data_IF_806288910868
#
_entry.id   IF_806288910868
#
_cell.length_a   1.000
_cell.length_b   1.000
_cell.length_c   1.000
_cell.angle_alpha   90.00
_cell.angle_beta   90.00
_cell.angle_gamma   90.00
#
_symmetry.space_group_name_H-M   'P 1'
#
loop_
_entity.id
_entity.type
_entity.pdbx_description
1 polymer ?
#
# COMPACT_ATOMS: atom_id res chain seq x y z
N UNK A 1 -33.52 -54.73 0.28
CA UNK A 1 -33.27 -53.73 1.28
C UNK A 1 -32.37 -52.65 1.00
N UNK A 2 -32.57 -51.32 1.07
CA UNK A 2 -31.67 -50.47 1.17
C UNK A 2 -31.82 -49.75 2.41
N UNK A 3 -30.37 -49.93 3.42
CA UNK A 3 -30.85 -48.78 4.59
C UNK A 3 -30.52 -47.92 3.95
N UNK A 4 -31.35 -46.74 4.53
CA UNK A 4 -31.32 -44.88 4.23
C UNK A 4 -30.23 -44.98 5.49
N UNK A 5 -29.40 -43.89 5.11
CA UNK A 5 -28.95 -43.44 6.74
C UNK A 5 -28.91 -41.71 5.97
N UNK A 6 -30.37 -41.70 6.83
CA UNK A 6 -30.79 -40.19 7.59
C UNK A 6 -29.12 -39.42 7.97
N UNK A 7 -29.09 -38.38 6.92
CA UNK A 7 -27.71 -37.40 7.61
C UNK A 7 -28.86 -36.30 8.87
N UNK A 8 -27.83 -36.40 9.65
CA UNK A 8 -28.53 -35.63 10.91
C UNK A 8 -28.43 -33.96 10.87
N UNK A 9 -29.79 -33.32 10.72
CA UNK A 9 -29.30 -31.79 10.95
C UNK A 9 -28.03 -31.03 11.28
N UNK A 10 -27.30 -30.25 10.28
CA UNK A 10 -26.14 -29.53 10.98
C UNK A 10 -27.27 -28.37 12.18
N UNK A 11 -27.33 -27.68 13.22
CA UNK A 11 -27.68 -27.21 13.70
C UNK A 11 -26.32 -27.22 15.10
N UNK A 12 -24.94 -27.48 14.91
CA UNK A 12 -24.46 -26.49 15.67
C UNK A 12 -23.58 -25.52 15.45
N UNK A 13 -24.41 -24.32 15.98
CA UNK A 13 -23.84 -22.85 15.92
C UNK A 13 -22.52 -23.45 16.78
N UNK A 14 -21.23 -23.45 16.70
CA UNK A 14 -20.06 -23.28 17.22
C UNK A 14 -20.10 -22.29 17.40
N UNK A 15 -19.71 -21.95 19.17
CA UNK A 15 -19.29 -20.63 19.89
C UNK A 15 -18.48 -19.90 18.54
N UNK A 16 -18.92 -18.53 18.21
CA UNK A 16 -17.90 -17.98 17.29
C UNK A 16 -16.78 -18.10 18.27
N UNK A 17 -15.18 -18.47 18.06
CA UNK A 17 -14.11 -18.53 18.56
C UNK A 17 -14.01 -16.93 18.20
N UNK A 18 -13.25 -16.25 19.70
CA UNK A 18 -13.09 -15.11 19.54
C UNK A 18 -11.81 -15.40 17.98
N UNK A 19 -11.49 -14.36 17.02
CA UNK A 19 -10.35 -14.25 15.73
C UNK A 19 -9.10 -14.06 16.93
N UNK A 20 -8.17 -14.43 16.54
CA UNK A 20 -6.56 -14.47 17.20
C UNK A 20 -6.14 -13.32 16.45
N UNK A 21 -5.22 -12.54 17.04
CA UNK A 21 -4.69 -11.16 16.43
C UNK A 21 -4.04 -11.19 15.30
N UNK A 22 -3.69 -12.80 15.19
CA UNK A 22 -3.08 -13.02 13.59
C UNK A 22 -4.19 -13.15 12.41
N UNK A 23 -5.26 -13.62 12.76
CA UNK A 23 -6.10 -14.07 12.18
C UNK A 23 -7.08 -12.54 11.86
N UNK A 24 -6.48 -11.25 12.58
CA UNK A 24 -6.77 -10.13 12.49
C UNK A 24 -5.98 -9.28 11.16
N UNK A 25 -5.13 -9.84 11.12
CA UNK A 25 -3.99 -9.00 10.84
C UNK A 25 -3.55 -9.47 8.95
N UNK A 26 -3.36 -11.19 9.47
CA UNK A 26 -3.32 -11.98 7.90
C UNK A 26 -4.50 -12.56 7.17
N UNK A 27 -4.63 -12.41 6.11
CA UNK A 27 -5.92 -13.04 5.47
C UNK A 27 -5.69 -14.62 5.73
N UNK A 28 -6.87 -15.39 4.84
CA UNK A 28 -6.54 -16.93 5.03
C UNK A 28 -5.63 -17.41 4.37
N UNK A 29 -5.39 -16.80 2.75
CA UNK A 29 -4.26 -17.55 2.55
C UNK A 29 -3.13 -17.03 2.70
N UNK A 30 -2.40 -16.04 3.40
CA UNK A 30 -1.47 -15.97 3.84
C UNK A 30 -0.72 -16.73 5.18
N UNK A 31 -2.10 -17.05 5.37
CA UNK A 31 -2.47 -17.98 6.68
C UNK A 31 -1.74 -19.47 6.27
N UNK A 32 -2.42 -20.01 5.51
CA UNK A 32 -2.46 -21.08 5.11
C UNK A 32 -0.60 -21.21 3.87
N UNK A 33 -0.56 -20.01 3.53
CA UNK A 33 0.75 -19.84 3.10
C UNK A 33 1.94 -20.37 4.10
N UNK A 34 1.66 -19.41 5.04
CA UNK A 34 2.68 -19.91 6.14
C UNK A 34 2.79 -20.67 6.51
N UNK A 35 1.41 -21.78 6.58
CA UNK A 35 1.91 -23.08 7.29
C UNK A 35 2.09 -24.24 6.06
N UNK A 36 2.07 -23.58 5.12
CA UNK A 36 3.11 -24.44 4.19
C UNK A 36 4.20 -24.27 3.82
N UNK A 37 4.50 -23.23 3.81
CA UNK A 37 6.11 -22.80 3.33
C UNK A 37 6.83 -21.96 4.43
N UNK A 38 6.39 -21.54 5.35
CA UNK A 38 7.12 -20.74 5.99
C UNK A 38 7.21 -21.31 7.76
N UNK A 39 7.69 -20.37 8.57
CA UNK A 39 7.35 -20.52 9.92
C UNK A 39 6.52 -20.18 10.92
N UNK A 40 5.09 -20.58 10.91
CA UNK A 40 3.83 -20.14 11.36
C UNK A 40 4.24 -19.03 12.85
N UNK A 41 5.05 -19.66 13.82
CA UNK A 41 5.29 -19.21 15.01
C UNK A 41 6.47 -17.79 15.24
N UNK A 42 7.30 -17.72 13.62
CA UNK A 42 8.04 -16.44 13.94
C UNK A 42 6.70 -15.30 13.86
N UNK A 43 5.58 -15.06 13.43
CA UNK A 43 4.24 -13.98 14.00
C UNK A 43 4.30 -13.54 14.96
N UNK A 44 4.88 -13.88 16.27
CA UNK A 44 4.32 -13.53 17.64
C UNK A 44 3.75 -12.20 18.09
N UNK A 45 3.11 -11.92 18.77
CA UNK A 45 2.28 -10.58 18.67
C UNK A 45 3.15 -9.24 19.04
N UNK A 46 4.14 -9.78 19.56
CA UNK A 46 5.69 -8.72 19.80
C UNK A 46 6.14 -8.51 18.45
N UNK A 47 6.45 -9.44 17.46
CA UNK A 47 6.76 -9.33 16.27
C UNK A 47 5.47 -8.13 15.35
N UNK A 48 4.44 -8.48 15.78
CA UNK A 48 3.88 -7.76 15.03
C UNK A 48 3.82 -6.51 15.23
N UNK A 49 3.72 -6.18 16.39
CA UNK A 49 3.44 -4.94 17.03
C UNK A 49 4.72 -4.06 16.70
N UNK A 50 5.95 -4.70 16.48
CA UNK A 50 7.85 -4.28 16.28
C UNK A 50 7.33 -3.71 14.45
N UNK A 51 6.55 -4.69 13.74
CA UNK A 51 6.72 -4.65 12.40
C UNK A 51 5.56 -4.09 11.82
N UNK A 52 4.20 -3.96 12.29
CA UNK A 52 2.73 -3.61 11.60
C UNK A 52 2.11 -2.94 12.40
N UNK A 53 2.05 -1.90 11.56
CA UNK A 53 1.38 -0.17 11.77
C UNK A 53 0.07 0.05 11.16
N UNK A 54 -0.91 0.82 11.77
CA UNK A 54 -1.90 1.27 10.81
C UNK A 54 -1.65 2.57 10.72
N UNK A 55 -0.48 2.80 10.68
CA UNK A 55 -0.25 4.56 10.43
C UNK A 55 1.82 4.59 10.59
N UNK A 56 2.09 5.89 9.50
CA UNK A 56 3.58 5.83 9.30
C UNK A 56 3.90 6.14 11.02
N UNK A 57 4.56 5.35 11.84
CA UNK A 57 5.90 5.81 12.71
C UNK A 57 6.62 6.87 12.79
N UNK A 58 6.54 7.95 13.95
CA UNK A 58 6.93 9.80 13.42
C UNK A 58 8.41 9.73 13.22
N UNK A 59 9.06 8.18 13.62
CA UNK A 59 10.79 8.56 13.06
C UNK A 59 10.63 7.91 11.33
N UNK A 60 9.64 8.18 10.73
CA UNK A 60 9.65 7.52 9.56
C UNK A 60 8.74 8.43 9.11
N UNK A 61 8.26 9.10 9.18
CA UNK A 61 7.57 10.30 8.94
C UNK A 61 8.13 11.17 7.52
N UNK A 62 9.75 11.90 8.24
CA UNK A 62 10.39 12.82 7.29
C UNK A 62 10.58 11.94 6.16
N UNK A 63 11.50 10.62 6.05
CA UNK A 63 11.74 9.66 5.39
C UNK A 63 10.60 9.82 4.41
N UNK A 64 9.27 9.59 4.73
CA UNK A 64 8.04 9.05 3.28
C UNK A 64 7.98 10.29 2.95
N UNK A 65 7.87 11.65 3.54
CA UNK A 65 7.57 13.12 2.91
C UNK A 65 8.79 13.43 1.52
N UNK A 66 10.08 13.07 2.24
CA UNK A 66 11.09 13.26 1.14
C UNK A 66 11.56 12.42 -0.04
N UNK A 67 10.61 11.46 0.80
CA UNK A 67 10.75 10.53 -0.87
C UNK A 67 10.69 10.91 -2.59
N UNK A 68 11.75 11.21 -3.07
CA UNK A 68 12.06 11.71 -4.18
C UNK A 68 10.84 11.07 -5.06
N UNK A 69 10.60 9.52 -4.95
CA UNK A 69 9.30 8.66 -5.74
C UNK A 69 8.83 7.62 -5.09
N UNK A 70 7.98 7.33 -5.59
CA UNK A 70 7.37 5.68 -4.97
C UNK A 70 6.86 4.83 -6.06
N UNK A 71 6.60 3.68 -5.57
CA UNK A 71 5.43 2.55 -6.57
C UNK A 71 4.47 3.03 -6.29
N UNK A 72 3.12 2.94 -7.03
CA UNK A 72 1.94 2.79 -6.65
C UNK A 72 1.23 1.25 -7.83
N UNK A 73 0.92 0.34 -6.28
CA UNK A 73 0.18 -0.54 -6.94
C UNK A 73 -1.44 -0.23 -6.98
N UNK A 74 -2.21 -0.56 -7.57
CA UNK A 74 -3.43 -0.41 -7.77
C UNK A 74 -4.49 -1.50 -8.31
N UNK A 75 -5.84 -2.20 -8.68
CA UNK A 75 -6.29 -3.08 -9.31
C UNK A 75 -7.63 -2.94 -9.79
N UNK A 76 -8.21 -3.06 -10.64
CA UNK A 76 -9.39 -3.10 -11.30
C UNK A 76 -10.69 -3.96 -10.07
N UNK A 77 -11.67 -3.49 -10.00
CA UNK A 77 -12.69 -4.45 -9.69
C UNK A 77 -12.66 -5.90 -9.38
N UNK A 78 -12.50 -6.50 -10.91
CA UNK A 78 -12.06 -7.66 -11.06
C UNK A 78 -10.25 -8.61 -10.87
N UNK A 79 -9.67 -7.58 -10.17
CA UNK A 79 -7.99 -8.44 -9.65
C UNK A 79 -7.11 -8.19 -10.43
N UNK A 80 -7.52 -7.63 -11.73
CA UNK A 80 -6.62 -6.98 -12.64
C UNK A 80 -5.44 -5.70 -12.08
N UNK A 81 -4.34 -5.97 -11.87
CA UNK A 81 -3.51 -5.34 -11.31
C UNK A 81 -2.66 -4.14 -12.34
N UNK A 82 -2.46 -3.21 -11.70
CA UNK A 82 -1.27 -2.26 -12.84
C UNK A 82 -0.17 -1.79 -11.60
N UNK A 83 1.08 -1.27 -11.86
CA UNK A 83 1.83 -0.56 -11.21
C UNK A 83 2.46 0.49 -11.94
N UNK A 84 2.70 1.75 -11.06
CA UNK A 84 2.96 3.04 -11.73
C UNK A 84 4.11 3.30 -10.90
N UNK A 85 4.91 3.91 -11.49
CA UNK A 85 6.13 4.87 -10.56
C UNK A 85 5.34 6.29 -10.93
N UNK A 86 5.89 6.56 -9.02
CA UNK A 86 5.15 8.62 -8.87
C UNK A 86 6.41 9.16 -8.41
N UNK A 87 6.98 9.90 -9.50
CA UNK A 87 8.05 10.55 -8.78
C UNK A 87 7.69 11.84 -9.14
N UNK A 88 8.54 12.81 -8.51
CA UNK A 88 8.21 14.57 -8.85
C UNK A 88 9.10 15.20 -8.11
N UNK A 89 10.11 14.15 -7.40
CA UNK A 89 11.48 14.18 -6.25
C UNK A 89 10.70 14.78 -5.11
N UNK A 90 11.41 15.60 -3.72
CA UNK A 90 11.01 15.91 -2.41
C UNK A 90 9.95 16.46 -2.74
N UNK A 91 8.82 16.31 -1.70
CA UNK A 91 7.27 17.49 -1.81
C UNK A 91 6.42 16.66 -2.40
N UNK A 92 6.49 15.26 -2.71
CA UNK A 92 5.92 14.24 -3.57
C UNK A 92 4.65 13.48 -2.60
N UNK A 93 4.85 13.36 -1.89
CA UNK A 93 4.16 13.41 -0.14
C UNK A 93 3.81 14.28 0.29
N UNK A 94 2.89 14.59 1.08
CA UNK A 94 2.27 15.02 2.14
C UNK A 94 1.66 14.22 3.30
N UNK A 95 2.44 14.05 4.68
CA UNK A 95 1.39 13.20 5.66
C UNK A 95 0.45 14.18 6.52
N UNK A 96 -0.67 13.67 6.01
CA UNK A 96 -1.96 15.04 6.43
C UNK A 96 -2.14 14.70 8.36
N UNK A 97 -1.87 13.41 8.54
CA UNK A 97 -2.15 12.27 10.23
C UNK A 97 -1.24 11.42 9.84
N UNK A 98 -0.92 10.78 10.87
CA UNK A 98 -0.43 9.60 11.46
C UNK A 98 -0.82 8.36 10.29
N UNK A 99 -1.99 8.01 10.27
CA UNK A 99 -3.12 7.22 9.59
C UNK A 99 -3.65 7.61 8.22
N UNK A 100 -2.94 8.85 7.64
CA UNK A 100 -3.14 9.52 6.53
C UNK A 100 -2.15 10.14 5.82
N UNK A 101 -2.23 10.06 4.31
CA UNK A 101 -1.09 10.86 3.26
C UNK A 101 -2.10 11.00 2.61
N UNK A 102 -0.92 12.11 1.23
CA UNK A 102 -1.68 12.67 -0.16
C UNK A 102 -0.50 13.12 -0.83
N UNK A 103 -0.91 12.48 -1.75
CA UNK A 103 0.14 12.71 -3.18
C UNK A 103 -0.86 13.50 -4.02
N UNK A 104 -0.56 14.20 -5.19
CA UNK A 104 -0.68 14.64 -6.52
C UNK A 104 -0.75 14.15 -7.76
N UNK A 105 -1.77 14.05 -8.43
CA UNK A 105 -1.72 12.93 -9.80
C UNK A 105 -1.19 14.54 -10.61
N UNK A 106 -0.18 13.86 -11.25
CA UNK A 106 0.80 14.89 -11.93
C UNK A 106 0.89 16.40 -11.54
N UNK A 107 2.24 17.03 -12.08
CA UNK A 107 2.34 18.23 -12.56
C UNK A 107 1.40 18.56 -13.40
N UNK A 108 0.73 20.91 -13.31
CA UNK A 108 0.18 20.08 -14.61
C UNK A 108 1.48 20.87 -15.95
N UNK A 109 2.44 20.87 -15.84
CA UNK A 109 4.15 21.08 -16.94
C UNK A 109 3.75 19.51 -17.76
N UNK A 110 3.90 18.25 -16.95
CA UNK A 110 3.93 17.33 -17.56
C UNK A 110 2.58 16.43 -17.87
N UNK A 111 2.73 16.50 -19.16
CA UNK A 111 1.68 15.61 -20.17
C UNK A 111 1.80 14.23 -19.74
N UNK A 112 1.33 13.37 -19.03
CA UNK A 112 0.80 11.49 -19.53
C UNK A 112 0.62 11.35 -20.33
N UNK A 113 1.07 10.18 -20.71
CA UNK A 113 0.34 9.82 -21.52
C UNK A 113 -1.41 9.59 -21.54
N UNK A 114 -1.92 10.36 -20.77
CA UNK A 114 -3.51 10.44 -20.72
C UNK A 114 -4.48 9.08 -20.45
N UNK A 115 -3.80 8.11 -20.21
CA UNK A 115 -4.41 6.54 -19.75
C UNK A 115 -4.94 6.47 -18.67
N UNK A 116 -4.81 7.60 -17.48
CA UNK A 116 -5.44 8.23 -16.20
C UNK A 116 -5.67 6.64 -14.91
N UNK A 117 -4.58 5.37 -15.74
CA UNK A 117 -4.78 3.65 -15.17
C UNK A 117 -5.19 3.83 -13.68
N UNK A 118 -4.03 4.62 -12.52
CA UNK A 118 -4.44 4.37 -11.61
C UNK A 118 -5.61 5.37 -10.84
N UNK A 119 -5.74 6.18 -11.58
CA UNK A 119 -6.71 7.29 -11.18
C UNK A 119 -8.11 6.28 -11.37
N UNK A 120 -8.32 5.47 -12.60
CA UNK A 120 -9.91 4.69 -12.92
C UNK A 120 -9.79 3.25 -12.32
N UNK A 121 -8.36 2.72 -12.07
CA UNK A 121 -8.99 1.99 -11.15
C UNK A 121 -9.29 2.49 -9.16
N UNK A 122 -8.53 3.47 -8.88
CA UNK A 122 -8.55 3.68 -8.05
C UNK A 122 -10.65 4.11 -7.53
N UNK A 123 -10.78 4.96 -8.75
CA UNK A 123 -12.42 5.28 -8.77
C UNK A 123 -13.52 4.21 -8.81
N UNK A 124 -12.98 2.28 -9.24
CA UNK A 124 -13.39 1.30 -8.95
C UNK A 124 -13.19 0.43 -7.86
N UNK A 125 -12.20 0.46 -7.45
CA UNK A 125 -11.63 0.12 -6.50
C UNK A 125 -10.41 0.84 -5.37
N UNK A 126 -11.16 0.85 -3.89
CA UNK A 126 -10.13 2.06 -3.28
C UNK A 126 -8.79 1.17 -2.88
N UNK A 127 -8.53 0.23 -2.78
CA UNK A 127 -7.40 -0.71 -2.12
C UNK A 127 -6.36 -0.64 -3.30
N UNK A 128 -4.70 0.10 -2.57
CA UNK A 128 -3.68 0.81 -2.88
C UNK A 128 -3.03 0.45 -2.25
N UNK A 129 -1.47 -0.29 -2.98
CA UNK A 129 -0.34 -0.22 -2.00
C UNK A 129 1.03 0.42 -2.68
N UNK A 130 1.51 1.58 -1.86
CA UNK A 130 2.12 2.83 -2.09
C UNK A 130 4.30 1.24 -1.70
N UNK A 131 4.90 1.75 -2.79
CA UNK A 131 6.12 1.26 -2.19
C UNK A 131 7.22 2.28 -2.08
N UNK A 132 7.43 2.39 -0.76
CA UNK A 132 9.09 3.15 -0.61
C UNK A 132 10.46 2.32 -0.77
N UNK A 133 11.44 2.69 -1.46
CA UNK A 133 12.46 2.00 -1.76
C UNK A 133 13.82 3.47 -1.59
N UNK A 134 14.22 3.10 -0.61
CA UNK A 134 15.60 3.95 -0.59
C UNK A 134 17.03 2.95 -0.97
N UNK A 135 17.14 3.48 -2.23
CA UNK A 135 18.64 2.70 -2.69
C UNK A 135 19.89 2.97 -2.06
N UNK A 136 20.10 4.36 -1.24
CA UNK A 136 21.13 4.58 -0.12
C UNK A 136 21.65 3.82 0.75
N UNK A 137 20.37 3.43 1.32
CA UNK A 137 20.81 2.10 2.71
C UNK A 137 19.71 0.98 2.19
N UNK A 138 19.36 0.44 1.51
CA UNK A 138 18.18 -0.57 1.20
C UNK A 138 16.98 -0.61 1.94
N UNK A 139 16.64 0.49 2.97
CA UNK A 139 15.29 0.29 3.53
C UNK A 139 14.27 0.64 2.37
N UNK A 140 13.40 -0.33 2.98
CA UNK A 140 12.45 -0.85 2.13
C UNK A 140 10.35 -0.24 3.03
N UNK A 141 9.68 0.30 2.72
CA UNK A 141 8.59 0.74 3.18
C UNK A 141 7.27 0.29 2.72
N UNK A 142 6.58 -0.31 3.23
CA UNK A 142 5.26 -0.68 2.19
C UNK A 142 4.18 -0.46 3.44
N UNK A 143 3.17 0.65 2.32
CA UNK A 143 2.09 1.57 2.84
C UNK A 143 0.43 1.08 2.29
N UNK A 144 -0.13 0.00 2.40
CA UNK A 144 -1.27 -0.19 2.00
C UNK A 144 -2.60 0.72 2.69
N UNK A 145 -4.00 1.11 2.03
CA UNK A 145 -4.28 1.71 2.56
C UNK A 145 -6.10 1.66 1.36
N UNK A 146 -6.96 2.59 1.48
CA UNK A 146 -7.95 2.85 0.72
C UNK A 146 -7.17 4.31 0.06
N UNK A 147 -7.45 4.83 -0.90
CA UNK A 147 -7.55 6.04 -1.82
C UNK A 147 -8.60 6.33 -2.10
N UNK A 148 -8.97 7.43 -2.37
CA UNK A 148 -9.78 8.61 -2.67
C UNK A 148 -9.69 9.76 -3.75
N UNK A 149 -10.03 10.24 -4.09
CA UNK A 149 -9.51 11.23 -4.90
C UNK A 149 -10.81 12.43 -4.80
N UNK A 150 -10.23 13.32 -3.34
CA UNK A 150 -11.57 14.27 -2.71
C UNK A 150 -11.32 15.64 -3.93
N UNK A 151 -12.45 16.31 -4.18
CA UNK A 151 -12.71 17.37 -4.74
C UNK A 151 -12.40 19.01 -4.29
N UNK A 152 -12.27 18.45 -2.90
CA UNK A 152 -11.76 19.79 -1.80
C UNK A 152 -10.70 20.47 -1.94
N UNK A 153 -10.89 21.82 -2.24
CA UNK A 153 -10.04 22.71 -2.56
C UNK A 153 -8.53 22.70 -1.75
N UNK A 154 -8.99 22.71 -0.52
CA UNK A 154 -7.97 22.17 0.85
C UNK A 154 -6.66 21.76 0.54
N UNK A 155 -6.63 20.18 -0.91
CA UNK A 155 -6.05 19.53 -1.25
C UNK A 155 -5.17 20.36 -2.48
N UNK A 156 -5.39 21.30 -3.16
CA UNK A 156 -5.24 22.38 -3.73
C UNK A 156 -4.32 23.56 -2.92
N UNK A 157 -4.77 23.77 -2.14
CA UNK A 157 -3.40 24.73 -1.34
C UNK A 157 -1.95 23.90 -0.70
N UNK A 158 -2.39 22.60 -0.76
CA UNK A 158 -1.76 21.46 -0.53
C UNK A 158 -0.03 21.26 -1.68
N UNK A 159 -1.15 21.00 -2.65
CA UNK A 159 -0.57 20.64 -4.53
C UNK A 159 -1.16 21.70 -5.43
N UNK A 160 -0.66 23.12 -5.36
CA UNK A 160 -1.03 24.24 -6.07
C UNK A 160 -1.42 23.93 -7.25
N UNK A 161 -0.35 22.84 -7.98
CA UNK A 161 0.01 22.73 -9.61
C UNK A 161 -0.75 21.01 -9.93
N UNK A 162 -1.25 20.41 -8.71
CA UNK A 162 -1.93 19.23 -9.22
C UNK A 162 -3.36 19.26 -10.03
N UNK A 163 -3.53 18.71 -11.07
CA UNK A 163 -4.99 18.07 -11.34
C UNK A 163 -5.98 17.51 -10.46
N UNK A 164 -5.39 16.52 -9.74
CA UNK A 164 -6.30 16.45 -8.50
C UNK A 164 -5.19 15.36 -7.58
N UNK A 165 -5.73 15.31 -6.57
CA UNK A 165 -4.79 14.51 -5.19
C UNK A 165 -5.52 13.47 -5.01
N UNK A 166 -5.14 12.35 -4.53
CA UNK A 166 -5.02 11.35 -4.04
C UNK A 166 -5.04 11.14 -2.51
N UNK A 167 -6.15 10.77 -1.82
CA UNK A 167 -5.74 11.02 0.00
C UNK A 167 -5.74 9.10 0.30
N UNK A 168 -4.68 9.11 0.97
CA UNK A 168 -5.09 7.38 0.85
C UNK A 168 -5.26 7.23 2.92
N UNK A 169 -6.00 6.76 2.90
CA UNK A 169 -6.47 6.42 4.65
C UNK A 169 -5.28 5.10 4.67
N UNK A 170 -4.69 4.70 5.99
CA UNK A 170 -4.07 3.99 5.79
C UNK A 170 -4.23 3.00 6.95
N UNK A 171 -4.19 1.65 6.32
CA UNK A 171 -4.54 0.46 6.52
C UNK A 171 -3.45 -0.38 7.03
N UNK A 172 -2.25 -0.64 6.62
CA UNK A 172 -0.94 -1.09 7.36
C UNK A 172 -0.31 -0.96 6.34
N UNK A 173 0.72 -0.84 7.58
CA UNK A 173 2.35 -0.24 7.22
C UNK A 173 3.65 -1.05 7.64
N UNK A 174 4.22 -1.63 6.96
CA UNK A 174 5.49 -2.49 7.03
C UNK A 174 6.81 -2.38 6.38
N UNK A 175 7.50 -2.57 7.30
CA UNK A 175 8.63 -2.07 6.35
C UNK A 175 9.41 -4.01 5.88
N UNK A 176 10.15 -3.30 5.03
CA UNK A 176 10.93 -4.68 4.39
C UNK A 176 12.30 -5.16 4.50
N UNK A 177 12.83 -6.15 4.42
CA UNK A 177 14.31 -6.16 4.84
C UNK A 177 15.04 -5.39 3.84
N UNK A 178 16.75 -4.91 3.79
CA UNK A 178 17.30 -4.60 2.62
C UNK A 178 18.09 -5.34 2.40
N UNK A 179 18.34 -6.47 2.60
CA UNK A 179 18.80 -7.44 1.32
C UNK A 179 18.48 -7.42 0.30
N UNK A 180 19.40 -7.46 -0.63
CA UNK A 180 19.72 -7.56 -2.00
C UNK A 180 19.32 -6.17 -2.81
N UNK A 181 18.88 -5.11 -1.80
CA UNK A 181 18.49 -3.55 -2.28
C UNK A 181 20.23 -3.16 -2.99
N UNK A 182 19.84 -3.14 -4.21
CA UNK A 182 21.94 -2.55 -4.90
C UNK A 182 21.63 -0.85 -4.58
N UNK A 183 22.77 -0.33 -4.26
CA UNK A 183 22.94 0.38 -4.21
C UNK A 183 23.25 1.63 -5.30
N UNK A 184 22.32 2.49 -5.96
CA UNK A 184 22.19 3.14 -7.04
C UNK A 184 22.85 5.01 -6.63
N UNK A 185 23.17 4.86 -7.66
CA UNK A 185 24.09 6.31 -7.99
C UNK A 185 22.83 7.23 -9.03
N UNK A 186 23.01 8.76 -8.58
CA UNK A 186 21.77 8.93 -9.56
C UNK A 186 22.54 9.28 -10.95
N UNK A 187 22.82 8.78 -12.16
CA UNK A 187 22.79 9.43 -13.62
C UNK A 187 22.62 10.83 -13.08
N UNK A 188 23.63 11.41 -14.05
CA UNK A 188 23.58 12.87 -14.08
C UNK A 188 22.37 13.23 -14.53
N UNK A 189 21.73 14.77 -14.87
CA UNK A 189 20.29 15.11 -15.08
C UNK A 189 20.61 15.03 -16.54
N UNK A 190 20.48 14.63 -17.60
CA UNK A 190 20.41 14.98 -18.99
C UNK A 190 19.17 15.48 -19.14
N UNK A 191 19.60 16.98 -19.27
CA UNK A 191 18.47 17.73 -19.92
C UNK A 191 18.00 17.80 -21.20
N UNK A 192 17.86 16.55 -22.06
CA UNK A 192 17.59 16.38 -23.45
C UNK A 192 16.80 15.11 -23.49
N UNK A 193 16.11 14.75 -22.87
CA UNK A 193 15.26 13.76 -23.87
C UNK A 193 13.56 14.09 -23.34
N UNK A 194 13.06 14.56 -24.52
CA UNK A 194 11.74 14.43 -24.80
C UNK A 194 11.40 13.28 -25.13
N UNK A 195 10.37 12.41 -24.58
CA UNK A 195 9.35 11.53 -25.29
C UNK A 195 8.46 11.89 -25.83
#
# INVERSE_FOLDING_TARGET
MIANHSVPPANDKLPSRKRSKREDVFHQGELAAQERWGNPELWTIERMNQLLWNHIPEQLKARVEDAPFFFLATSQHDGRCDCSFKGGGPSLIKVLAPNRLAFPHFEARVKGNGAYMSLGNILVNPYVSLLFIDFNDGARLRVNGKASIPEDITMKKIFPQAECVVVVDIELVAPSCSSYIPRLVSAEHNSGANI
#
